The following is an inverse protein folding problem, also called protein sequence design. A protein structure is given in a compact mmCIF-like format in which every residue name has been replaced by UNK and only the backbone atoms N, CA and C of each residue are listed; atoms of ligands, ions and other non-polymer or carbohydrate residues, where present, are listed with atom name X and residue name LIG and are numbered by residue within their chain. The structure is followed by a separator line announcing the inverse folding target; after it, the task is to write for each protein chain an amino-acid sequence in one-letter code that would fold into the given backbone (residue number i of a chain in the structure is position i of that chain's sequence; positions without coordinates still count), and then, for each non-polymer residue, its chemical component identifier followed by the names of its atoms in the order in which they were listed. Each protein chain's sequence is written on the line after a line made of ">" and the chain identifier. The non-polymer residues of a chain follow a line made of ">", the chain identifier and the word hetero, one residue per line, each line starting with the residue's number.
data_IF_072392349073
#
_entry.id   IF_072392349073
#
_cell.length_a   1.000
_cell.length_b   1.000
_cell.length_c   1.000
_cell.angle_alpha   90.00
_cell.angle_beta   90.00
_cell.angle_gamma   90.00
#
_symmetry.space_group_name_H-M   'P 1'
#
loop_
_entity.id
_entity.type
_entity.pdbx_description
1 polymer ?
#
# COMPACT_ATOMS: atom_id res chain seq x y z
N UNK A 1 5.78 -5.28 13.32
CA UNK A 1 6.52 -5.44 11.56
C UNK A 1 6.28 -6.72 11.26
N UNK A 2 5.89 -7.19 9.53
CA UNK A 2 5.71 -8.05 9.10
C UNK A 2 6.95 -8.03 7.64
N UNK A 3 7.21 -7.38 6.96
CA UNK A 3 8.23 -6.87 6.37
C UNK A 3 9.06 -5.59 6.50
N UNK A 4 10.12 -5.36 5.93
CA UNK A 4 10.49 -4.03 6.17
C UNK A 4 10.77 -3.19 4.94
N UNK A 5 9.71 -3.48 4.42
CA UNK A 5 9.21 -2.31 3.15
C UNK A 5 8.39 -2.40 2.46
N UNK A 6 7.21 -2.08 2.15
CA UNK A 6 6.32 -1.57 0.72
C UNK A 6 7.20 -2.98 -0.36
N UNK A 7 7.78 -3.11 -0.65
CA UNK A 7 8.36 -3.78 -1.88
C UNK A 7 8.67 -5.36 -1.38
N UNK A 8 9.64 -5.55 0.14
CA UNK A 8 9.86 -6.85 0.17
C UNK A 8 8.27 -7.51 0.58
N UNK A 9 6.70 -6.55 0.80
CA UNK A 9 5.91 -7.03 1.23
C UNK A 9 4.98 -8.02 -0.37
N UNK A 10 5.73 -6.62 -1.59
CA UNK A 10 4.93 -7.26 -2.34
C UNK A 10 5.67 -8.88 -3.28
N UNK A 11 7.01 -8.71 -2.95
CA UNK A 11 7.77 -9.98 -3.41
C UNK A 11 7.50 -11.42 -2.18
N UNK A 12 6.53 -11.18 -1.35
CA UNK A 12 6.37 -12.26 -0.29
C UNK A 12 4.83 -12.30 -0.43
N UNK A 13 3.81 -11.54 -0.94
CA UNK A 13 2.20 -11.26 -0.93
C UNK A 13 2.04 -11.16 -2.01
N UNK A 14 2.11 -11.95 -3.16
CA UNK A 14 1.34 -11.33 -4.76
C UNK A 14 0.03 -10.62 -4.49
N UNK A 15 -0.86 -10.84 -3.72
CA UNK A 15 -1.86 -10.65 -3.60
C UNK A 15 -1.87 -8.76 -2.94
N UNK A 16 -1.14 -8.92 -2.33
CA UNK A 16 -0.79 -7.14 -1.68
C UNK A 16 -0.35 -6.26 -2.97
N UNK A 17 0.33 -6.96 -4.13
CA UNK A 17 0.89 -6.40 -5.27
C UNK A 17 -0.11 -5.56 -6.12
N UNK A 18 -1.15 -6.94 -6.43
CA UNK A 18 -2.05 -6.66 -7.06
C UNK A 18 -3.43 -5.95 -7.21
N UNK A 19 -3.74 -5.65 -5.13
CA UNK A 19 -4.38 -5.23 -4.63
C UNK A 19 -3.37 -3.54 -4.87
N UNK A 20 -2.37 -3.11 -4.72
CA UNK A 20 -1.83 -1.89 -5.01
C UNK A 20 -2.04 -1.41 -6.57
N UNK A 21 -1.68 -2.08 -7.79
CA UNK A 21 -1.78 -1.98 -8.92
C UNK A 21 -2.95 -1.57 -8.99
N UNK A 22 -3.95 -2.34 -8.27
CA UNK A 22 -5.76 -2.08 -9.07
C UNK A 22 -6.09 -0.38 -8.22
N UNK A 23 -5.06 0.32 -7.28
CA UNK A 23 -5.80 1.83 -6.87
C UNK A 23 -5.14 2.83 -7.92
N UNK A 24 -6.23 3.89 -7.57
CA UNK A 24 -6.13 5.02 -8.19
C UNK A 24 -4.67 5.77 -8.40
N UNK A 25 -3.97 5.80 -9.42
CA UNK A 25 -2.70 6.63 -9.17
C UNK A 25 -2.03 7.33 -8.45
N UNK A 26 -3.09 8.58 -8.07
CA UNK A 26 -3.10 9.43 -6.91
C UNK A 26 -2.58 8.58 -5.62
N UNK A 27 -3.11 7.04 -5.68
CA UNK A 27 -3.47 6.37 -4.60
C UNK A 27 -2.06 6.14 -4.40
N UNK A 28 -1.77 5.23 -5.33
CA UNK A 28 -0.25 4.60 -5.70
C UNK A 28 0.49 5.62 -5.20
N UNK A 29 0.81 6.49 -5.65
CA UNK A 29 2.14 7.70 -5.44
C UNK A 29 2.02 8.30 -4.20
N UNK A 30 0.96 8.47 -3.65
CA UNK A 30 0.99 8.90 -2.03
C UNK A 30 1.19 7.72 -1.45
N UNK A 31 0.96 6.48 -1.38
CA UNK A 31 1.73 5.26 -1.09
C UNK A 31 3.11 4.94 -1.02
N UNK A 32 3.88 5.12 -2.14
CA UNK A 32 4.66 5.05 -3.27
C UNK A 32 5.58 5.90 -1.83
N UNK A 33 5.50 7.45 -2.21
CA UNK A 33 6.12 8.18 -0.88
C UNK A 33 6.07 7.82 0.54
N UNK A 34 5.21 6.98 1.44
CA UNK A 34 5.74 6.13 2.14
C UNK A 34 5.68 5.09 2.69
N UNK A 35 6.50 3.94 1.32
CA UNK A 35 6.41 2.78 1.44
C UNK A 35 7.19 2.49 2.97
N UNK A 36 8.28 2.66 3.42
CA UNK A 36 8.69 2.14 4.46
C UNK A 36 7.56 2.16 5.68
N UNK A 37 6.51 2.32 6.08
CA UNK A 37 5.20 2.74 6.77
C UNK A 37 4.39 1.21 6.39
N UNK A 38 4.82 0.82 4.89
CA UNK A 38 3.50 -0.07 4.51
C UNK A 38 4.41 -1.15 4.68
N UNK A 39 4.09 -2.29 5.52
CA UNK A 39 4.73 -2.98 5.66
C UNK A 39 3.91 -4.48 6.34
N UNK A 40 2.76 -4.57 5.77
CA UNK A 40 1.86 -5.42 5.75
C UNK A 40 0.87 -5.37 4.85
N UNK A 41 -0.13 -6.24 4.20
CA UNK A 41 -1.55 -5.98 3.37
C UNK A 41 -2.73 -5.13 4.41
N UNK A 42 -2.76 -5.40 5.71
CA UNK A 42 -3.51 -4.46 6.62
C UNK A 42 -3.09 -3.08 6.42
N UNK A 43 -1.82 -3.15 6.43
CA UNK A 43 -1.34 -1.45 6.51
C UNK A 43 -1.33 -1.17 5.12
N UNK A 44 -1.63 -1.58 3.89
CA UNK A 44 -1.76 -1.16 2.80
C UNK A 44 -3.11 -0.73 2.64
N UNK A 45 -4.10 -1.77 2.80
CA UNK A 45 -5.41 -1.04 2.75
C UNK A 45 -5.70 -0.07 3.65
N UNK A 46 -5.54 -0.08 4.97
CA UNK A 46 -6.06 0.58 5.83
C UNK A 46 -4.99 2.10 5.36
N UNK A 47 -4.40 2.29 4.52
CA UNK A 47 -3.64 3.71 3.94
C UNK A 47 -4.61 3.99 2.70
N UNK A 48 -4.73 2.91 1.73
CA UNK A 48 -5.83 3.16 0.49
C UNK A 48 -6.71 3.68 1.45
N UNK A 49 -7.33 3.51 2.40
CA UNK A 49 -8.56 3.54 2.37
C UNK A 49 -9.00 4.78 3.20
N UNK A 50 -7.77 4.96 3.76
CA UNK A 50 -7.51 6.58 4.16
C UNK A 50 -7.40 7.84 3.47
N UNK A 51 -6.65 7.24 2.26
CA UNK A 51 -6.74 8.27 0.85
C UNK A 51 -8.13 8.35 0.20
N UNK A 52 -8.53 7.14 0.06
CA UNK A 52 -9.94 7.29 -0.79
C UNK A 52 -10.93 7.82 0.19
N UNK A 53 -11.21 8.11 1.74
CA UNK A 53 -11.79 8.64 1.84
C UNK A 53 -11.58 10.23 2.35
N UNK A 54 -10.28 10.43 1.99
CA UNK A 54 -10.24 12.16 1.90
C UNK A 54 -10.10 12.81 1.12
N UNK A 55 -10.60 12.55 -0.04
CA UNK A 55 -10.63 12.84 -1.43
C UNK A 55 -11.95 13.53 -1.88
N UNK A 56 -12.77 13.19 -0.70
CA UNK A 56 -14.10 13.48 -0.04
C UNK A 56 -14.62 15.13 0.15
#
# INVERSE_FOLDING_TARGET
>A
MKYPDMYALFDREPEAKRYFDGLPDYVRDQISTRAGGVNSFESLRDYAENLCRGDG
#
